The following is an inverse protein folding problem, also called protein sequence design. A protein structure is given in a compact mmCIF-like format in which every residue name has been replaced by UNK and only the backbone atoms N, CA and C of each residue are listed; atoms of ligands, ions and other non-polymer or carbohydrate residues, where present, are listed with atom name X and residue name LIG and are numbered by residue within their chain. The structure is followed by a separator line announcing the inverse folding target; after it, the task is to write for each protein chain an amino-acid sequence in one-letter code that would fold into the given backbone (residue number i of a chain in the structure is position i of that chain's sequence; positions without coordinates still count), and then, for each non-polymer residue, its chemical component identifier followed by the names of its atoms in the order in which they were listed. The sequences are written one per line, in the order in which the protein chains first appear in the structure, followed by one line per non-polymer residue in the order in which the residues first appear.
data_IF_833434858616
#
_entry.id   IF_833434858616
#
_cell.length_a   1.000
_cell.length_b   1.000
_cell.length_c   1.000
_cell.angle_alpha   90.00
_cell.angle_beta   90.00
_cell.angle_gamma   90.00
#
_symmetry.space_group_name_H-M   'P 1'
#
loop_
_entity.id
_entity.type
_entity.pdbx_description
1 polymer ?
#
# COMPACT_ATOMS: atom_id res chain seq x y z
N UNK A 1 17.75 18.18 23.43
CA UNK A 1 17.69 18.68 25.12
C UNK A 1 18.65 19.36 25.38
N UNK A 2 20.46 18.94 24.60
CA UNK A 2 21.67 19.67 25.21
C UNK A 2 21.56 21.06 25.04
N UNK A 3 20.98 21.60 23.67
CA UNK A 3 20.90 23.07 24.14
C UNK A 3 19.98 23.89 24.68
N UNK A 4 18.90 23.15 25.37
CA UNK A 4 17.90 24.20 26.23
C UNK A 4 19.31 23.77 27.59
N UNK A 5 19.40 23.03 28.29
CA UNK A 5 20.20 22.54 28.91
C UNK A 5 21.65 23.42 29.26
N UNK A 6 21.87 23.50 28.02
CA UNK A 6 23.21 24.47 28.05
C UNK A 6 23.15 25.80 28.33
N UNK A 7 21.54 26.58 27.80
CA UNK A 7 21.14 27.65 28.17
C UNK A 7 20.77 27.85 29.33
N UNK A 8 20.47 26.99 30.26
CA UNK A 8 20.59 26.60 31.40
C UNK A 8 18.74 27.02 31.98
N UNK A 9 17.95 26.66 31.01
CA UNK A 9 16.62 26.78 30.79
C UNK A 9 15.81 25.25 31.08
N UNK A 10 16.20 24.72 32.31
CA UNK A 10 15.61 23.76 33.05
C UNK A 10 14.15 23.22 33.03
N UNK A 11 13.22 24.59 33.30
CA UNK A 11 11.78 24.39 32.83
C UNK A 11 11.39 24.33 31.37
N UNK A 12 11.35 24.82 30.67
CA UNK A 12 11.46 24.50 29.21
C UNK A 12 11.97 22.92 28.93
N UNK A 13 13.06 22.69 29.43
CA UNK A 13 13.29 20.93 29.31
C UNK A 13 12.49 20.01 29.93
N UNK A 14 12.10 20.49 31.13
CA UNK A 14 11.03 19.69 31.92
C UNK A 14 9.90 19.62 31.88
N UNK A 15 9.42 20.27 31.17
CA UNK A 15 8.05 20.97 30.82
C UNK A 15 7.82 20.35 29.44
N UNK A 16 8.58 20.38 28.59
CA UNK A 16 9.02 19.28 27.37
C UNK A 16 9.02 17.74 27.82
N UNK A 17 9.88 17.20 28.88
CA UNK A 17 9.67 15.91 29.43
C UNK A 17 8.73 15.34 30.14
N UNK A 18 7.75 16.05 30.67
CA UNK A 18 6.35 16.00 30.94
C UNK A 18 5.98 16.15 30.66
N UNK A 19 6.08 16.71 29.72
CA UNK A 19 5.07 16.66 27.91
C UNK A 19 5.06 14.93 27.93
N UNK A 20 5.97 14.65 27.27
CA UNK A 20 6.53 13.54 26.60
C UNK A 20 6.20 12.09 27.91
N UNK A 21 6.25 12.37 29.20
CA UNK A 21 6.17 11.13 30.16
C UNK A 21 4.74 11.05 29.96
N UNK A 22 3.99 12.27 30.34
CA UNK A 22 2.01 12.08 30.55
C UNK A 22 1.64 11.71 29.07
N UNK A 23 2.24 11.61 28.16
CA UNK A 23 1.43 11.74 26.65
C UNK A 23 1.46 9.92 26.60
N UNK A 24 3.00 9.27 26.76
CA UNK A 24 3.29 7.91 27.08
C UNK A 24 2.32 7.18 28.15
N UNK A 25 2.51 8.07 29.10
CA UNK A 25 1.47 6.73 30.35
C UNK A 25 -0.19 6.82 30.04
N UNK A 26 -0.47 7.92 29.40
CA UNK A 26 -1.71 8.08 29.21
C UNK A 26 -1.99 7.14 27.80
N UNK A 27 -1.59 7.02 26.58
CA UNK A 27 -1.15 6.03 25.70
C UNK A 27 -1.34 4.90 26.24
N UNK A 28 -0.53 4.31 27.05
CA UNK A 28 -0.55 2.97 28.02
C UNK A 28 -1.65 2.91 28.46
N UNK A 29 -2.26 3.94 29.24
CA UNK A 29 -3.80 3.53 30.17
C UNK A 29 -4.59 3.21 28.72
N UNK A 30 -4.72 3.97 28.11
CA UNK A 30 -5.66 4.03 27.25
C UNK A 30 -5.69 2.67 26.04
N UNK A 31 -4.86 2.57 25.87
CA UNK A 31 -4.60 1.14 25.37
C UNK A 31 -4.86 -0.01 26.50
N UNK A 32 -4.51 0.04 27.26
CA UNK A 32 -5.05 -1.15 28.32
C UNK A 32 -6.21 -1.19 28.81
N UNK A 33 -7.17 0.05 28.87
CA UNK A 33 -8.35 0.36 28.92
C UNK A 33 -9.35 0.14 28.11
N UNK A 34 -8.76 0.43 26.85
CA UNK A 34 -9.75 0.56 25.09
C UNK A 34 -9.57 -0.44 24.73
N UNK A 35 -10.08 -2.05 24.30
CA UNK A 35 -10.16 -2.93 23.97
C UNK A 35 -10.98 -2.82 22.20
N UNK A 36 -9.97 -2.39 21.36
CA UNK A 36 -9.90 -2.62 20.03
C UNK A 36 -9.94 -3.46 19.22
N UNK A 37 -10.74 -4.18 18.28
CA UNK A 37 -10.06 -5.02 17.55
C UNK A 37 -9.29 -4.55 16.64
N UNK A 38 -8.24 -5.44 16.35
CA UNK A 38 -7.18 -4.94 15.40
C UNK A 38 -7.55 -5.50 13.98
N UNK A 39 -7.38 -4.77 13.09
CA UNK A 39 -6.64 -5.37 11.69
C UNK A 39 -6.28 -6.97 11.58
N UNK A 40 -6.81 -7.68 10.79
CA UNK A 40 -6.34 -8.87 10.64
C UNK A 40 -5.06 -9.69 10.56
N UNK A 41 -3.80 -8.67 9.67
CA UNK A 41 -3.00 -8.16 9.91
C UNK A 41 -1.95 -7.70 10.39
N UNK A 42 -2.43 -7.28 11.54
CA UNK A 42 -1.60 -5.71 12.44
C UNK A 42 -0.56 -6.37 13.30
N UNK A 43 0.46 -6.13 12.82
CA UNK A 43 1.92 -6.64 13.15
C UNK A 43 1.69 -6.62 14.90
N UNK A 44 2.51 -7.13 15.70
CA UNK A 44 3.00 -7.32 17.03
C UNK A 44 2.67 -6.38 18.39
N UNK A 45 2.75 -4.93 17.36
CA UNK A 45 2.50 -3.53 17.63
C UNK A 45 1.61 -2.86 17.73
N UNK A 46 0.24 -3.23 17.62
CA UNK A 46 -0.74 -2.74 17.39
C UNK A 46 -1.91 -1.92 19.23
N UNK A 47 -1.93 -0.74 19.00
CA UNK A 47 -2.86 -0.39 20.46
C UNK A 47 -3.44 0.47 20.06
N UNK A 48 -4.76 1.14 21.21
CA UNK A 48 -5.41 2.42 20.52
C UNK A 48 -4.86 3.16 21.93
N UNK A 49 -5.00 4.44 21.80
CA UNK A 49 -4.37 5.03 20.52
C UNK A 49 -2.86 5.05 19.66
N UNK A 50 -2.29 5.24 18.84
CA UNK A 50 -1.02 5.08 18.39
C UNK A 50 -0.13 5.66 18.85
N UNK A 51 0.53 4.95 19.83
CA UNK A 51 1.81 5.71 20.44
C UNK A 51 2.42 6.53 19.34
N UNK A 52 2.97 6.20 18.16
CA UNK A 52 4.09 6.90 17.50
C UNK A 52 3.20 8.07 17.00
N UNK A 53 1.81 8.23 16.58
CA UNK A 53 1.14 9.26 15.82
C UNK A 53 1.23 10.29 17.03
N UNK A 54 0.88 10.05 18.27
CA UNK A 54 0.53 10.67 19.07
C UNK A 54 1.91 11.59 19.59
N UNK A 55 2.90 10.78 19.75
CA UNK A 55 4.33 11.27 20.00
C UNK A 55 4.72 12.25 19.12
N UNK A 56 4.14 11.69 18.08
CA UNK A 56 4.91 12.49 16.62
C UNK A 56 3.80 14.11 17.50
N UNK A 57 2.74 13.80 17.32
CA UNK A 57 2.02 15.30 16.90
C UNK A 57 2.39 15.94 18.62
N UNK A 58 2.26 15.60 19.91
CA UNK A 58 2.93 16.12 21.22
C UNK A 58 4.46 16.51 20.50
N UNK A 59 5.31 15.84 20.05
CA UNK A 59 6.65 16.84 19.34
C UNK A 59 6.35 17.89 18.64
N UNK A 60 6.18 17.68 17.43
CA UNK A 60 6.41 18.21 16.40
C UNK A 60 5.37 19.64 16.57
N UNK A 61 3.83 19.29 17.16
CA UNK A 61 3.80 20.15 17.60
C UNK A 61 4.06 21.28 18.87
N UNK A 62 4.47 20.88 19.31
CA UNK A 62 5.26 21.17 20.64
C UNK A 62 6.32 22.28 19.74
N UNK A 63 6.90 22.12 19.21
CA UNK A 63 7.87 22.99 18.38
C UNK A 63 7.55 23.97 17.90
N UNK A 64 6.30 23.31 16.69
CA UNK A 64 5.49 24.34 16.03
C UNK A 64 4.73 25.72 16.83
N UNK A 65 4.40 25.47 18.10
CA UNK A 65 4.11 26.25 19.06
C UNK A 65 5.16 27.19 19.50
N UNK A 66 6.25 26.53 20.11
CA UNK A 66 7.17 27.55 19.98
C UNK A 66 8.34 28.35 19.22
N UNK A 67 8.02 27.99 17.64
CA UNK A 67 8.56 28.53 16.58
C UNK A 67 7.73 29.84 16.51
N UNK A 68 6.36 29.19 16.23
CA UNK A 68 5.00 30.41 15.73
C UNK A 68 4.98 31.92 16.47
N UNK A 69 5.76 31.26 18.14
CA UNK A 69 5.13 32.44 18.90
C UNK A 69 6.43 34.08 18.16
N UNK A 70 7.59 33.20 18.11
CA UNK A 70 8.48 34.05 18.03
C UNK A 70 8.50 34.64 16.34
N UNK A 71 7.34 34.28 15.51
CA UNK A 71 7.65 35.06 13.94
C UNK A 71 6.23 35.69 14.39
N UNK A 72 6.28 36.76 13.44
CA UNK A 72 5.54 38.08 13.17
C UNK A 72 4.07 37.66 12.32
N UNK A 73 3.12 38.09 13.04
CA UNK A 73 1.98 38.35 11.53
C UNK A 73 0.96 36.98 11.15
N UNK A 74 1.28 36.75 9.90
CA UNK A 74 0.76 35.44 8.78
C UNK A 74 2.03 34.25 8.80
N UNK A 75 3.03 34.70 9.06
CA UNK A 75 4.31 33.59 9.03
C UNK A 75 4.14 32.42 10.05
N UNK A 76 3.28 32.90 11.01
CA UNK A 76 3.21 32.15 12.16
C UNK A 76 2.47 30.84 11.64
N UNK A 77 1.69 30.63 10.86
CA UNK A 77 1.39 29.00 10.35
C UNK A 77 2.74 28.23 9.52
N UNK A 78 3.13 28.62 8.76
CA UNK A 78 4.29 27.86 8.23
C UNK A 78 4.84 26.49 9.71
N UNK A 79 4.98 26.74 11.00
CA UNK A 79 5.46 25.86 11.52
C UNK A 79 4.40 24.56 12.03
N UNK A 80 3.26 25.16 12.25
CA UNK A 80 2.13 24.49 12.15
C UNK A 80 1.51 23.53 11.16
N UNK A 81 1.56 24.11 9.84
CA UNK A 81 1.99 23.72 8.42
C UNK A 81 3.03 22.73 8.22
N UNK A 82 4.21 22.38 8.56
CA UNK A 82 4.97 21.93 7.77
C UNK A 82 4.96 20.65 9.50
N UNK A 83 4.56 21.31 10.54
CA UNK A 83 4.00 19.96 12.05
C UNK A 83 3.32 19.45 11.32
N UNK A 84 2.33 19.64 11.33
CA UNK A 84 0.87 18.94 10.42
C UNK A 84 1.19 17.89 9.12
N UNK A 85 1.76 18.12 8.10
CA UNK A 85 2.42 17.70 7.19
C UNK A 85 3.66 16.69 7.53
N UNK A 86 4.11 16.84 8.58
CA UNK A 86 4.88 15.87 9.17
C UNK A 86 4.04 14.73 9.57
N UNK A 87 2.91 14.65 10.67
CA UNK A 87 2.03 13.93 11.56
C UNK A 87 1.66 13.43 11.00
N UNK A 88 1.10 14.34 9.71
CA UNK A 88 -0.16 13.09 8.28
C UNK A 88 0.41 12.54 7.94
N UNK A 89 1.96 12.79 7.52
CA UNK A 89 2.91 11.41 6.56
C UNK A 89 2.96 10.35 7.59
N UNK A 90 3.20 10.49 9.02
CA UNK A 90 3.21 9.33 9.90
C UNK A 90 1.89 8.95 10.40
N UNK A 91 1.13 9.28 10.33
CA UNK A 91 -0.40 9.05 10.73
C UNK A 91 -0.58 8.11 8.93
N UNK A 92 -0.14 8.66 7.60
CA UNK A 92 -0.49 7.53 6.52
C UNK A 92 0.18 6.85 6.22
N UNK A 93 1.36 6.76 6.53
CA UNK A 93 2.53 5.51 7.25
C UNK A 93 1.91 4.44 8.08
N UNK A 94 1.25 4.12 9.07
CA UNK A 94 0.65 3.57 10.03
C UNK A 94 -1.05 2.98 9.20
N UNK A 95 -1.57 4.02 8.62
CA UNK A 95 -2.81 3.15 7.71
C UNK A 95 -2.32 2.64 6.19
N UNK A 96 -0.64 3.19 5.91
CA UNK A 96 -0.67 2.66 4.74
C UNK A 96 -0.03 0.96 5.09
N UNK A 97 0.78 1.04 5.73
CA UNK A 97 1.14 -0.33 6.55
C UNK A 97 0.14 -1.63 6.84
N UNK A 98 -1.30 -0.95 7.36
CA UNK A 98 -2.47 -2.30 7.93
C UNK A 98 -1.61 -2.10 9.72
N UNK A 99 -1.08 -1.15 9.83
CA UNK A 99 -0.69 -1.17 11.54
C UNK A 99 -1.76 -0.26 12.69
N UNK A 100 -2.72 0.36 11.80
CA UNK A 100 -3.27 0.91 12.94
C UNK A 100 -4.99 1.72 12.35
N UNK A 101 -5.75 1.80 12.60
CA UNK A 101 -6.86 2.01 12.65
C UNK A 101 -7.08 3.30 11.89
N UNK A 102 -7.98 4.37 10.90
CA UNK A 102 -8.03 5.77 11.12
C UNK A 102 -8.81 6.00 12.37
N UNK A 103 -9.19 6.32 12.65
CA UNK A 103 -9.62 6.01 14.25
C UNK A 103 -8.46 6.11 15.40
N UNK A 104 -7.20 5.13 15.09
CA UNK A 104 -6.19 5.43 15.87
C UNK A 104 -5.43 6.49 15.43
N UNK A 105 -5.27 6.87 14.42
CA UNK A 105 -4.63 7.87 14.36
C UNK A 105 -5.32 9.54 14.38
N UNK A 106 -6.31 9.44 14.17
CA UNK A 106 -7.45 10.73 14.65
C UNK A 106 -7.32 10.66 16.19
N UNK A 107 -6.94 9.49 16.79
CA UNK A 107 -7.38 9.59 17.91
C UNK A 107 -6.45 10.05 18.73
N UNK A 108 -4.63 9.59 18.22
CA UNK A 108 -3.67 10.14 18.69
C UNK A 108 -2.90 11.78 18.30
N UNK A 109 -3.92 11.97 17.18
CA UNK A 109 -3.69 13.30 16.89
C UNK A 109 -4.32 14.57 17.57
N UNK A 110 -5.70 14.36 17.84
CA UNK A 110 -6.54 14.78 18.67
C UNK A 110 -6.00 14.95 20.21
N UNK A 111 -5.58 14.06 20.66
CA UNK A 111 -5.13 13.40 21.82
C UNK A 111 -3.74 14.88 22.03
N UNK A 112 -2.80 14.32 21.53
CA UNK A 112 -1.63 15.32 21.39
C UNK A 112 -2.20 16.69 21.15
N UNK A 113 -3.06 17.01 20.58
CA UNK A 113 -3.32 18.80 19.85
C UNK A 113 -4.20 19.24 21.16
N UNK A 114 -4.93 18.68 22.05
CA UNK A 114 -5.69 18.86 22.88
C UNK A 114 -4.66 19.10 24.09
N UNK A 115 -3.66 18.24 24.36
CA UNK A 115 -2.45 18.58 25.19
C UNK A 115 -1.98 19.86 25.04
N UNK A 116 -1.82 19.44 23.52
CA UNK A 116 -0.80 21.23 23.40
C UNK A 116 -1.89 22.21 23.49
N UNK A 117 -2.80 22.18 23.48
CA UNK A 117 -3.82 23.46 23.61
C UNK A 117 -3.64 23.56 25.01
N UNK A 118 -3.68 22.42 26.02
CA UNK A 118 -3.55 22.67 27.55
C UNK A 118 -2.66 23.17 28.23
N UNK A 119 -1.01 23.03 27.51
CA UNK A 119 -0.44 23.17 27.92
C UNK A 119 -0.16 24.64 27.03
N UNK A 120 -0.32 24.93 26.21
CA UNK A 120 0.10 26.25 25.42
C UNK A 120 -0.70 27.23 26.01
N UNK A 121 -1.82 26.73 26.63
CA UNK A 121 -2.57 28.29 27.58
C UNK A 121 -1.96 28.36 28.87
N UNK A 122 -1.38 27.75 29.41
CA UNK A 122 -0.64 27.33 30.56
C UNK A 122 0.88 27.86 30.42
N UNK A 123 1.37 27.53 29.36
CA UNK A 123 2.87 28.64 28.90
C UNK A 123 2.55 29.85 28.46
N UNK A 124 1.72 30.57 27.63
CA UNK A 124 1.34 31.67 27.62
C UNK A 124 1.38 32.15 28.51
N UNK A 125 0.28 32.30 29.86
CA UNK A 125 0.37 33.10 30.93
C UNK A 125 1.99 33.37 31.83
N UNK A 126 2.72 33.07 31.03
CA UNK A 126 4.24 32.91 32.47
C UNK A 126 5.42 33.30 31.72
N UNK A 127 5.63 33.53 30.46
CA UNK A 127 6.52 33.70 29.85
C UNK A 127 7.08 34.97 28.75
N UNK A 128 7.24 36.31 29.26
CA UNK A 128 7.27 37.50 28.17
C UNK A 128 8.67 38.07 27.84
N UNK A 129 9.65 36.69 27.84
CA UNK A 129 11.38 37.55 26.68
C UNK A 129 11.12 36.63 25.70
N UNK A 130 11.62 37.20 24.72
CA UNK A 130 11.67 36.97 23.24
C UNK A 130 13.24 35.86 23.60
N UNK A 131 12.65 34.99 22.66
CA UNK A 131 13.60 33.67 22.36
C UNK A 131 14.40 33.62 20.67
N UNK A 132 15.60 33.35 20.84
CA UNK A 132 15.74 33.14 19.49
C UNK A 132 15.71 31.84 19.39
N UNK A 133 14.89 31.71 18.23
CA UNK A 133 14.52 30.24 17.73
C UNK A 133 14.49 30.05 16.55
N UNK A 134 14.94 30.60 15.81
CA UNK A 134 15.72 30.03 14.34
C UNK A 134 16.89 29.17 14.67
N UNK A 135 17.71 29.29 15.16
CA UNK A 135 18.73 28.20 15.43
C UNK A 135 18.33 27.04 16.20
N UNK A 136 17.50 27.10 17.01
CA UNK A 136 17.22 26.00 17.84
C UNK A 136 15.85 25.11 16.52
N UNK A 137 15.32 25.65 15.60
CA UNK A 137 14.11 24.94 15.13
C UNK A 137 15.01 24.41 13.76
N UNK A 138 16.44 25.25 13.26
CA UNK A 138 17.48 24.53 12.22
C UNK A 138 17.97 23.26 12.94
N UNK A 139 18.10 23.40 13.97
CA UNK A 139 19.03 22.37 15.11
C UNK A 139 17.94 21.57 15.00
N UNK A 140 16.78 21.30 15.37
CA UNK A 140 15.76 20.56 15.46
C UNK A 140 15.57 19.52 14.38
N UNK A 141 14.55 20.30 13.10
CA UNK A 141 14.45 19.95 12.29
C UNK A 141 15.34 19.77 11.25
N UNK A 142 16.83 20.30 11.23
CA UNK A 142 18.47 19.57 10.98
C UNK A 142 18.59 17.89 11.43
N UNK A 143 18.66 18.20 12.60
CA UNK A 143 19.07 16.70 12.90
C UNK A 143 17.84 15.97 12.58
N UNK A 144 16.62 15.88 13.26
CA UNK A 144 15.75 14.97 12.68
C UNK A 144 15.59 14.26 11.11
N UNK A 145 16.22 15.75 9.99
CA UNK A 145 16.13 15.11 8.72
C UNK A 145 17.81 14.39 8.26
N UNK A 146 19.06 14.48 9.16
CA UNK A 146 19.90 14.32 9.13
C UNK A 146 19.70 12.61 9.94
N UNK A 147 19.12 12.49 10.92
CA UNK A 147 18.97 10.93 11.80
C UNK A 147 17.84 10.08 10.44
N UNK A 148 17.11 11.23 10.42
CA UNK A 148 15.99 10.24 9.11
C UNK A 148 16.73 9.56 8.00
N UNK A 149 17.67 10.34 7.41
CA UNK A 149 18.23 9.87 6.06
C UNK A 149 19.68 8.79 6.81
N UNK A 150 20.10 8.84 7.47
CA UNK A 150 21.00 8.17 8.57
C UNK A 150 20.53 6.58 8.98
N UNK A 151 19.16 6.79 8.99
CA UNK A 151 18.57 5.47 9.96
C UNK A 151 17.44 5.23 9.18
N UNK A 152 16.88 5.60 7.81
CA UNK A 152 16.00 4.98 7.27
C UNK A 152 16.40 4.31 5.92
N UNK A 153 17.62 4.13 5.32
CA UNK A 153 18.38 3.34 4.62
C UNK A 153 18.41 1.85 5.06
N UNK A 154 18.80 2.00 6.43
CA UNK A 154 19.22 0.91 7.12
C UNK A 154 18.42 0.13 8.17
N UNK A 155 17.52 0.39 8.31
CA UNK A 155 16.27 -0.47 9.04
C UNK A 155 15.16 -0.16 8.55
N UNK A 156 14.53 0.50 7.08
CA UNK A 156 13.17 0.04 6.11
C UNK A 156 13.41 -0.75 6.20
N UNK A 157 14.21 -1.90 5.33
CA UNK A 157 13.94 -3.00 5.14
C UNK A 157 13.09 -4.40 6.31
N UNK A 158 13.99 -4.31 7.36
CA UNK A 158 13.68 -4.78 9.06
C UNK A 158 12.67 -4.25 9.09
N UNK A 159 12.04 -3.20 9.41
CA UNK A 159 10.82 -3.10 9.65
C UNK A 159 9.76 -3.00 8.88
N UNK A 160 9.78 -3.18 7.44
CA UNK A 160 8.83 -3.73 6.22
C UNK A 160 8.20 -5.20 7.07
N UNK A 161 9.40 -5.69 6.36
CA UNK A 161 9.35 -7.41 7.06
C UNK A 161 8.35 -7.61 8.36
N UNK A 162 8.25 -6.64 9.26
CA UNK A 162 7.13 -6.85 10.57
C UNK A 162 5.43 -7.07 9.98
N UNK A 163 5.77 -5.74 8.96
CA UNK A 163 4.31 -5.60 8.42
C UNK A 163 4.01 -6.62 7.07
N UNK A 164 4.74 -7.28 6.79
CA UNK A 164 4.57 -8.70 5.74
C UNK A 164 3.28 -9.13 5.95
N UNK A 165 2.23 -9.63 5.71
CA UNK A 165 1.40 -10.52 6.28
C UNK A 165 1.68 -12.04 6.36
N UNK A 166 1.37 -12.32 7.29
CA UNK A 166 1.83 -14.17 7.24
C UNK A 166 0.48 -14.66 6.33
N UNK A 167 1.11 -15.03 4.95
CA UNK A 167 -0.14 -15.66 4.34
C UNK A 167 -0.42 -17.32 4.83
N UNK A 168 -1.52 -17.31 4.92
CA UNK A 168 -2.34 -19.51 5.02
C UNK A 168 -1.08 -19.83 4.25
N UNK A 169 -1.06 -21.16 4.73
CA UNK A 169 -0.32 -21.74 4.01
C UNK A 169 -0.91 -22.39 2.69
N UNK A 170 -0.81 -22.52 1.14
CA UNK A 170 -1.64 -23.04 0.62
C UNK A 170 -2.45 -24.11 0.66
N UNK A 171 -3.57 -24.56 0.68
CA UNK A 171 -4.52 -25.32 1.20
C UNK A 171 -3.91 -26.73 -0.11
N UNK A 172 -3.63 -27.84 0.27
CA UNK A 172 -3.58 -28.99 -0.66
C UNK A 172 -4.96 -29.60 -1.34
N UNK A 173 -4.92 -29.71 -2.36
CA UNK A 173 -5.91 -29.71 -3.64
C UNK A 173 -5.39 -30.97 -4.50
N UNK A 174 -6.73 -31.35 -4.73
CA UNK A 174 -6.08 -32.62 -5.80
C UNK A 174 -6.09 -32.68 -7.51
N UNK A 175 -5.09 -32.85 -8.19
CA UNK A 175 -5.11 -32.46 -9.64
C UNK A 175 -6.15 -33.06 -10.39
N UNK A 176 -6.60 -33.99 -10.05
CA UNK A 176 -7.74 -34.52 -10.73
C UNK A 176 -9.31 -34.17 -10.47
N UNK A 177 -9.23 -33.93 -9.18
CA UNK A 177 -10.18 -33.26 -8.67
C UNK A 177 -10.63 -31.55 -8.96
N UNK A 178 -9.60 -31.48 -9.20
CA UNK A 178 -8.79 -29.71 -9.77
C UNK A 178 -9.47 -29.42 -10.90
N UNK A 179 -9.38 -30.40 -11.87
CA UNK A 179 -9.19 -30.71 -13.25
C UNK A 179 -10.72 -30.85 -13.69
N UNK A 180 -11.76 -31.80 -12.75
CA UNK A 180 -13.13 -31.93 -13.24
C UNK A 180 -13.73 -30.58 -12.38
N UNK A 181 -13.69 -30.55 -11.09
CA UNK A 181 -14.99 -29.45 -10.49
C UNK A 181 -14.55 -29.05 -9.68
N UNK A 182 -13.65 -29.06 -8.68
CA UNK A 182 -13.34 -28.42 -7.78
C UNK A 182 -12.34 -26.99 -7.72
N UNK A 183 -12.03 -26.74 -9.43
CA UNK A 183 -12.04 -25.60 -9.77
C UNK A 183 -12.53 -24.04 -8.96
N UNK A 184 -14.06 -24.80 -9.43
CA UNK A 184 -15.37 -23.44 -9.22
C UNK A 184 -15.19 -23.20 -7.51
N UNK A 185 -14.61 -23.80 -6.79
CA UNK A 185 -14.26 -23.42 -5.10
C UNK A 185 -13.37 -22.17 -4.80
N UNK A 186 -12.72 -22.13 -6.09
CA UNK A 186 -11.46 -20.96 -6.12
C UNK A 186 -12.07 -19.48 -6.60
N UNK A 187 -11.64 -18.71 -6.13
CA UNK A 187 -12.35 -17.13 -6.22
C UNK A 187 -12.32 -17.14 -7.46
N UNK A 188 -13.76 -16.63 -7.87
CA UNK A 188 -13.89 -16.01 -9.26
C UNK A 188 -13.49 -15.11 -9.93
N UNK A 189 -13.76 -14.24 -9.05
CA UNK A 189 -13.39 -12.23 -8.82
C UNK A 189 -12.33 -11.88 -7.64
N UNK A 190 -11.59 -11.12 -8.29
CA UNK A 190 -11.53 -10.45 -7.41
C UNK A 190 -11.62 -9.09 -6.05
N UNK A 191 -11.70 -9.43 -4.69
CA UNK A 191 -12.59 -8.59 -4.01
C UNK A 191 -11.63 -7.01 -4.48
N UNK A 192 -12.96 -6.38 -4.47
CA UNK A 192 -13.51 -5.09 -4.84
C UNK A 192 -14.62 -4.36 -4.20
N UNK A 193 -14.25 -2.93 -3.52
CA UNK A 193 -15.40 -2.57 -3.01
C UNK A 193 -16.44 -2.25 -4.05
N UNK A 194 -16.25 -2.07 -5.07
CA UNK A 194 -17.68 -1.90 -6.05
C UNK A 194 -18.00 -2.99 -7.34
N UNK A 195 -19.45 -3.24 -7.33
CA UNK A 195 -19.37 -5.35 -7.62
C UNK A 195 -18.88 -4.95 -9.26
N UNK A 196 -19.18 -3.74 -9.85
CA UNK A 196 -18.97 -3.42 -11.36
C UNK A 196 -17.05 -3.03 -11.63
N UNK A 197 -16.47 -3.22 -10.68
CA UNK A 197 -15.15 -3.05 -10.66
C UNK A 197 -14.34 -4.07 -10.65
N UNK A 198 -15.21 -5.23 -9.83
CA UNK A 198 -14.57 -6.61 -9.73
C UNK A 198 -14.13 -7.10 -10.75
N UNK A 199 -12.69 -7.79 -11.04
CA UNK A 199 -11.87 -8.75 -12.06
C UNK A 199 -12.53 -9.75 -12.16
N UNK A 200 -12.73 -10.22 -13.16
CA UNK A 200 -12.63 -12.04 -13.49
C UNK A 200 -11.46 -12.90 -13.19
N UNK A 201 -11.55 -14.16 -12.17
CA UNK A 201 -10.63 -14.59 -12.24
C UNK A 201 -10.66 -15.48 -13.22
N UNK A 202 -10.69 -15.67 -14.33
CA UNK A 202 -11.76 -16.45 -15.56
C UNK A 202 -10.10 -17.32 -16.34
N UNK A 203 -8.65 -17.52 -15.92
CA UNK A 203 -7.80 -18.22 -16.08
C UNK A 203 -6.93 -18.71 -14.89
N UNK A 204 -6.88 -20.27 -14.51
CA UNK A 204 -6.48 -21.03 -14.17
C UNK A 204 -5.12 -21.77 -14.94
N UNK A 205 -3.76 -21.40 -14.14
CA UNK A 205 -2.65 -22.62 -14.69
C UNK A 205 -2.22 -23.11 -13.51
N UNK A 206 -2.35 -24.72 -14.18
CA UNK A 206 -1.25 -25.97 -12.85
C UNK A 206 0.22 -25.86 -14.02
N UNK A 207 0.91 -25.53 -12.71
CA UNK A 207 2.39 -25.92 -13.03
C UNK A 207 3.16 -24.53 -13.43
N UNK A 208 5.07 -25.46 -13.73
CA UNK A 208 5.81 -23.95 -13.89
C UNK A 208 4.89 -23.27 -14.85
N UNK A 209 5.33 -21.47 -14.78
CA UNK A 209 4.71 -20.60 -15.38
C UNK A 209 5.98 -20.42 -16.99
N UNK A 210 6.73 -20.62 -16.47
CA UNK A 210 7.92 -20.90 -18.14
C UNK A 210 7.49 -21.82 -19.20
N UNK A 211 6.87 -22.63 -19.33
CA UNK A 211 6.49 -23.07 -20.73
C UNK A 211 5.58 -22.71 -21.05
N UNK A 212 4.25 -22.14 -20.16
CA UNK A 212 3.40 -21.13 -20.27
C UNK A 212 4.08 -19.85 -21.05
N UNK A 213 5.17 -19.15 -20.40
CA UNK A 213 5.45 -17.84 -20.66
C UNK A 213 6.25 -17.85 -22.17
N UNK A 214 7.21 -18.81 -22.50
CA UNK A 214 7.51 -19.31 -23.54
C UNK A 214 6.22 -19.19 -24.86
N UNK A 215 5.82 -20.30 -24.20
CA UNK A 215 4.07 -20.34 -25.19
C UNK A 215 3.71 -18.96 -25.63
N UNK A 216 3.26 -18.20 -24.69
CA UNK A 216 2.94 -16.36 -24.95
C UNK A 216 3.76 -16.14 -25.83
N UNK A 217 4.83 -15.95 -25.73
CA UNK A 217 6.20 -15.24 -26.29
C UNK A 217 6.23 -15.58 -27.68
N UNK A 218 6.15 -16.89 -28.25
CA UNK A 218 6.06 -17.14 -29.25
C UNK A 218 4.96 -16.80 -30.40
N UNK A 219 3.71 -16.50 -29.52
CA UNK A 219 2.46 -15.85 -29.74
C UNK A 219 2.11 -14.46 -29.69
N UNK A 220 3.80 -13.56 -29.75
CA UNK A 220 3.36 -11.68 -29.30
C UNK A 220 2.98 -11.24 -28.72
N UNK A 221 3.20 -12.54 -28.06
CA UNK A 221 2.87 -11.56 -26.10
C UNK A 221 4.42 -11.59 -25.82
N UNK A 222 4.06 -10.60 -24.68
CA UNK A 222 5.75 -9.64 -24.29
C UNK A 222 5.64 -9.82 -22.63
N UNK A 223 6.76 -10.50 -21.70
CA UNK A 223 6.56 -9.99 -20.69
C UNK A 223 6.59 -8.76 -20.18
N UNK A 224 5.64 -8.24 -19.12
CA UNK A 224 6.29 -7.02 -18.64
C UNK A 224 6.46 -7.07 -17.22
N UNK A 225 7.78 -6.31 -16.51
CA UNK A 225 7.61 -6.08 -15.49
C UNK A 225 6.71 -5.47 -15.01
N UNK A 226 7.24 -5.25 -13.72
CA UNK A 226 6.07 -4.62 -12.65
C UNK A 226 6.38 -2.60 -12.77
N UNK A 227 5.52 -2.49 -13.12
CA UNK A 227 5.58 -0.78 -13.05
C UNK A 227 6.12 -0.16 -11.81
N UNK A 228 7.04 0.53 -11.36
CA UNK A 228 7.01 1.19 -10.34
C UNK A 228 6.84 2.53 -10.33
N UNK A 229 7.34 3.19 -9.08
CA UNK A 229 6.67 4.37 -9.30
C UNK A 229 7.50 5.78 -10.36
N UNK A 230 8.11 5.05 -10.84
CA UNK A 230 8.85 5.82 -12.04
C UNK A 230 8.22 5.53 -13.48
N UNK A 231 8.00 4.66 -13.55
CA UNK A 231 6.89 4.00 -14.72
C UNK A 231 5.75 4.79 -14.52
N UNK A 232 4.79 4.73 -13.18
CA UNK A 232 3.36 5.33 -12.91
C UNK A 232 3.77 6.80 -13.60
N UNK A 233 4.75 7.55 -13.00
CA UNK A 233 4.71 9.14 -13.94
C UNK A 233 4.59 9.13 -14.90
N UNK A 234 4.86 8.11 -16.09
CA UNK A 234 4.38 8.59 -17.75
C UNK A 234 2.75 8.45 -17.51
N UNK A 235 1.91 8.41 -16.58
CA UNK A 235 0.35 8.48 -17.47
C UNK A 235 0.41 9.98 -16.99
N UNK A 236 0.99 10.45 -16.58
CA UNK A 236 0.70 12.54 -16.42
C UNK A 236 1.94 13.46 -17.79
N UNK A 237 2.60 12.50 -18.60
CA UNK A 237 3.38 12.69 -19.62
C UNK A 237 2.11 12.74 -20.61
N UNK A 238 2.21 14.04 -21.58
CA UNK A 238 1.27 13.96 -22.51
C UNK A 238 1.98 13.48 -23.87
N UNK A 239 2.55 12.95 -23.95
CA UNK A 239 3.68 12.45 -24.97
C UNK A 239 3.47 10.76 -25.24
N UNK A 240 3.12 10.39 -23.72
CA UNK A 240 3.22 8.90 -24.03
C UNK A 240 1.90 8.75 -24.68
N UNK A 241 1.53 7.48 -25.88
CA UNK A 241 0.81 6.73 -26.35
C UNK A 241 0.62 5.93 -25.70
N UNK A 242 -0.70 5.25 -26.21
CA UNK A 242 -0.95 4.32 -25.22
C UNK A 242 -0.51 2.52 -25.98
N UNK A 243 0.94 2.59 -26.65
CA UNK A 243 1.75 1.36 -26.73
C UNK A 243 2.62 1.94 -25.63
N UNK A 244 3.12 2.98 -24.97
CA UNK A 244 4.06 2.94 -24.53
C UNK A 244 4.10 3.13 -22.45
N UNK A 245 2.82 3.79 -22.54
CA UNK A 245 2.50 3.12 -21.01
C UNK A 245 2.49 2.31 -20.18
N UNK A 246 2.97 2.02 -19.19
CA UNK A 246 3.12 0.66 -18.65
C UNK A 246 1.81 0.45 -17.53
N UNK A 247 1.52 -0.76 -18.33
CA UNK A 247 0.20 -1.69 -17.32
C UNK A 247 0.98 -1.72 -15.86
N UNK A 248 -0.12 -1.08 -15.09
CA UNK A 248 0.34 -0.92 -13.85
C UNK A 248 -0.28 -2.34 -12.95
N UNK A 249 0.92 -2.57 -11.73
CA UNK A 249 0.51 -3.65 -11.20
C UNK A 249 -0.49 -3.88 -10.52
N UNK A 250 -1.20 -5.15 -10.04
CA UNK A 250 -2.36 -5.14 -9.54
C UNK A 250 -2.24 -6.16 -8.09
N UNK A 251 -2.62 -6.31 -7.42
CA UNK A 251 -2.24 -7.11 -6.26
C UNK A 251 -3.93 -8.13 -6.11
N UNK A 252 -3.87 -9.61 -5.84
CA UNK A 252 -4.77 -10.49 -5.11
C UNK A 252 -4.06 -10.81 -3.71
N UNK A 253 -5.44 -10.31 -2.73
CA UNK A 253 -5.03 -10.79 -1.24
C UNK A 253 -3.61 -10.52 -1.00
N UNK A 254 -2.97 -8.99 -1.69
CA UNK A 254 -1.79 -8.49 -1.06
C UNK A 254 -0.39 -8.83 -1.76
N UNK A 255 -0.84 -10.20 -2.96
CA UNK A 255 0.62 -11.08 -3.48
C UNK A 255 0.26 -9.86 -5.03
N UNK A 256 1.30 -9.26 -5.22
CA UNK A 256 1.42 -9.14 -6.84
C UNK A 256 1.67 -10.02 -7.90
N UNK A 257 1.56 -9.71 -8.96
CA UNK A 257 1.69 -10.85 -10.50
C UNK A 257 2.99 -11.61 -10.04
N UNK A 258 2.76 -12.53 -10.27
CA UNK A 258 4.38 -13.74 -10.86
C UNK A 258 4.47 -13.68 -12.29
N UNK A 259 3.16 -13.25 -12.67
CA UNK A 259 3.09 -13.57 -14.67
C UNK A 259 2.31 -11.68 -14.77
N UNK A 260 2.55 -11.10 -15.62
CA UNK A 260 2.30 -10.50 -16.30
C UNK A 260 2.63 -10.34 -18.01
N UNK A 261 1.52 -10.91 -18.35
CA UNK A 261 2.03 -10.90 -20.26
C UNK A 261 0.99 -9.65 -20.72
N UNK A 262 1.69 -9.03 -21.83
CA UNK A 262 0.96 -8.05 -22.74
C UNK A 262 0.85 -8.32 -24.19
N UNK A 263 0.08 -8.01 -24.97
CA UNK A 263 -0.27 -8.40 -26.27
C UNK A 263 -1.06 -6.86 -26.98
N UNK A 264 -0.51 -6.34 -28.30
CA UNK A 264 -1.16 -5.19 -28.46
C UNK A 264 -2.73 -6.40 -28.79
N UNK A 265 -3.83 -5.27 -28.51
CA UNK A 265 -5.04 -5.59 -28.93
C UNK A 265 -5.29 -5.13 -30.56
N UNK A 266 -6.64 -5.36 -30.86
CA UNK A 266 -7.04 -5.29 -32.02
C UNK A 266 -7.30 -4.08 -32.86
N UNK A 267 -7.27 -2.70 -31.92
CA UNK A 267 -7.16 -1.58 -31.79
C UNK A 267 -6.08 -0.90 -31.06
N UNK A 268 -5.32 0.43 -32.01
CA UNK A 268 -4.20 0.92 -31.33
C UNK A 268 -4.52 1.44 -29.62
N UNK A 269 -5.30 1.92 -29.54
CA UNK A 269 -5.27 1.69 -27.84
C UNK A 269 -5.90 1.03 -27.38
N UNK A 270 -5.88 -0.34 -27.99
CA UNK A 270 -6.31 -1.83 -26.95
C UNK A 270 -4.71 -2.23 -26.93
N UNK A 271 -5.19 -2.69 -25.23
CA UNK A 271 -3.85 -3.49 -24.95
C UNK A 271 -4.77 -5.13 -24.45
N UNK A 272 -4.10 -6.31 -24.70
CA UNK A 272 -4.70 -7.28 -24.29
C UNK A 272 -3.86 -8.30 -23.38
N UNK A 273 -4.20 -8.38 -21.73
CA UNK A 273 -3.51 -8.64 -21.04
C UNK A 273 -3.79 -9.80 -20.37
N UNK A 274 -2.72 -10.50 -19.76
CA UNK A 274 -3.10 -11.47 -18.96
C UNK A 274 -1.97 -11.58 -17.68
N UNK A 275 -2.82 -11.21 -16.67
CA UNK A 275 -2.22 -11.31 -15.42
C UNK A 275 -2.16 -12.70 -14.40
N UNK A 276 -1.34 -12.97 -14.06
CA UNK A 276 -1.20 -14.43 -12.83
C UNK A 276 -0.41 -14.19 -11.90
N UNK A 277 -1.63 -14.11 -10.61
CA UNK A 277 -1.37 -14.79 -9.09
C UNK A 277 -1.49 -16.04 -8.65
N UNK A 278 -0.69 -16.36 -7.91
CA UNK A 278 -0.71 -17.66 -6.70
C UNK A 278 -1.57 -17.90 -6.41
N UNK A 279 -2.42 -19.14 -6.26
CA UNK A 279 -3.29 -19.41 -6.07
C UNK A 279 -3.66 -19.78 -4.48
N UNK A 280 -4.35 -19.75 -3.39
CA UNK A 280 -4.52 -20.03 -2.33
C UNK A 280 -4.33 -21.85 -1.57
N UNK A 281 -4.30 -22.30 -3.18
CA UNK A 281 -4.33 -23.96 -3.06
C UNK A 281 -2.52 -24.25 -4.25
N UNK A 282 -2.26 -25.85 -3.62
CA UNK A 282 -1.79 -25.90 -4.03
C UNK A 282 -1.89 -27.38 -4.91
N UNK A 283 -1.10 -27.89 -5.89
CA UNK A 283 -2.50 -29.36 -6.26
C UNK A 283 -1.22 -30.52 -5.91
N UNK A 284 -2.13 -31.43 -5.89
CA UNK A 284 -1.17 -32.86 -5.44
C UNK A 284 -2.03 -33.92 -6.58
N UNK A 285 -0.65 -34.62 -6.57
CA UNK A 285 0.73 -35.33 -6.09
C UNK A 285 1.42 -34.34 -6.57
N UNK A 286 2.39 -34.30 -5.87
CA UNK A 286 3.91 -33.36 -6.10
C UNK A 286 3.88 -31.56 -6.34
N UNK A 287 3.11 -31.42 -5.54
CA UNK A 287 3.23 -29.54 -4.92
C UNK A 287 3.18 -28.74 -5.91
N UNK A 288 2.60 -29.37 -7.15
CA UNK A 288 2.36 -28.28 -8.34
C UNK A 288 1.71 -27.04 -8.04
N UNK A 289 2.68 -26.10 -8.08
CA UNK A 289 1.91 -24.63 -7.90
C UNK A 289 0.48 -24.54 -8.84
N UNK A 290 -0.46 -23.83 -8.55
CA UNK A 290 -1.55 -23.45 -9.33
C UNK A 290 -1.68 -21.90 -9.35
N UNK A 291 -1.95 -21.48 -10.36
CA UNK A 291 -1.87 -20.01 -10.42
C UNK A 291 -3.49 -18.97 -10.88
N UNK A 292 -4.08 -18.42 -10.24
CA UNK A 292 -5.18 -17.54 -10.61
C UNK A 292 -4.78 -16.14 -11.21
N UNK A 293 -5.56 -15.79 -12.53
CA UNK A 293 -5.50 -15.12 -13.28
C UNK A 293 -6.40 -14.43 -14.10
N UNK A 294 -6.36 -13.11 -14.34
CA UNK A 294 -7.20 -12.71 -15.56
C UNK A 294 -7.10 -12.35 -16.92
N UNK A 295 -7.58 -12.20 -17.73
CA UNK A 295 -7.21 -11.92 -18.96
C UNK A 295 -8.31 -10.60 -19.71
N UNK A 296 -7.89 -9.64 -19.41
CA UNK A 296 -8.37 -8.82 -19.80
C UNK A 296 -7.92 -7.87 -21.30
N UNK A 297 -8.57 -7.32 -21.67
CA UNK A 297 -8.75 -5.65 -22.51
C UNK A 297 -9.01 -4.83 -21.98
N UNK A 298 -7.41 -3.84 -21.87
CA UNK A 298 -7.45 -2.59 -20.97
C UNK A 298 -7.61 -1.45 -22.95
N UNK A 299 -7.86 -0.57 -22.29
CA UNK A 299 -8.76 0.72 -23.27
C UNK A 299 -7.39 2.02 -22.82
N UNK A 300 -6.99 2.22 -23.73
CA UNK A 300 -6.32 3.60 -23.21
C UNK A 300 -7.27 4.80 -23.41
N UNK A 301 -7.44 5.62 -21.78
CA UNK A 301 -8.20 6.79 -21.95
C UNK A 301 -7.18 7.97 -21.67
N UNK A 302 -7.58 9.37 -22.04
CA UNK A 302 -7.11 10.41 -21.65
C UNK A 302 -7.94 11.04 -20.47
N UNK A 303 -7.85 11.15 -19.69
CA UNK A 303 -8.49 11.98 -18.83
C UNK A 303 -7.80 13.01 -18.67
N UNK A 304 -8.79 14.29 -18.39
CA UNK A 304 -8.76 15.69 -18.53
C UNK A 304 -7.17 15.94 -19.23
N UNK A 305 -7.27 15.59 -20.51
CA UNK A 305 -6.02 15.76 -21.65
C UNK A 305 -4.23 15.79 -20.50
N UNK A 306 -4.17 15.22 -19.45
CA UNK A 306 -2.99 15.07 -18.74
C UNK A 306 -2.63 13.99 -18.08
N UNK A 307 -3.52 13.14 -18.27
CA UNK A 307 -3.67 11.77 -17.25
C UNK A 307 -4.46 10.70 -18.12
N UNK A 308 -2.83 10.12 -18.96
CA UNK A 308 -3.04 8.55 -19.55
C UNK A 308 -3.56 7.28 -18.72
N UNK A 309 -4.50 6.69 -18.73
CA UNK A 309 -4.94 5.52 -18.27
C UNK A 309 -5.52 4.59 -19.09
N UNK A 310 -4.90 3.29 -18.44
CA UNK A 310 -5.42 1.98 -19.26
C UNK A 310 -6.41 1.55 -18.17
N UNK A 311 -7.65 1.61 -18.68
CA UNK A 311 -8.99 0.67 -18.34
C UNK A 311 -9.41 -0.48 -18.57
N UNK A 312 -10.15 -1.51 -17.76
CA UNK A 312 -10.21 -2.88 -18.56
C UNK A 312 -11.43 -2.74 -19.12
N UNK A 313 -11.83 -3.25 -20.11
CA UNK A 313 -13.50 -2.99 -20.71
C UNK A 313 -14.29 -4.18 -20.09
N UNK A 314 -15.93 -4.06 -20.01
CA UNK A 314 -16.28 -4.93 -20.04
C UNK A 314 -17.12 -5.62 -20.61
N UNK A 315 -17.48 -6.69 -20.53
CA UNK A 315 -18.27 -8.25 -20.95
C UNK A 315 -17.28 -9.31 -21.65
N UNK A 316 -17.72 -9.75 -22.69
CA UNK A 316 -16.65 -11.06 -23.01
C UNK A 316 -15.82 -10.16 -24.09
N UNK A 317 -14.31 -11.06 -23.62
CA UNK A 317 -13.20 -9.38 -23.26
C UNK A 317 -12.18 -10.59 -24.52
N UNK A 318 -12.33 -10.22 -25.39
CA UNK A 318 -11.05 -10.21 -26.91
C UNK A 318 -10.13 -11.33 -26.17
N UNK A 319 -9.47 -10.53 -24.97
CA UNK A 319 -8.21 -10.87 -24.57
C UNK A 319 -8.09 -12.38 -24.08
N UNK A 320 -9.10 -12.91 -23.47
CA UNK A 320 -9.30 -14.17 -23.22
C UNK A 320 -9.06 -15.65 -24.44
N UNK A 321 -9.89 -14.76 -25.83
CA UNK A 321 -9.98 -15.32 -26.88
C UNK A 321 -7.87 -15.47 -27.31
N UNK A 322 -7.48 -14.20 -27.41
CA UNK A 322 -6.15 -14.00 -27.76
C UNK A 322 -5.16 -14.98 -26.54
N UNK A 323 -5.68 -15.18 -25.46
CA UNK A 323 -5.16 -16.43 -24.42
C UNK A 323 -5.29 -17.77 -24.96
N UNK A 324 -6.53 -18.27 -25.49
CA UNK A 324 -6.79 -19.84 -25.86
C UNK A 324 -5.99 -19.59 -27.15
N UNK A 325 -5.92 -18.83 -27.89
CA UNK A 325 -5.30 -19.25 -29.20
C UNK A 325 -3.86 -19.48 -29.13
N UNK A 326 -2.97 -18.87 -27.96
CA UNK A 326 -1.99 -18.97 -27.74
C UNK A 326 -1.33 -20.29 -27.26
N UNK A 327 -2.33 -20.44 -26.41
CA UNK A 327 -2.10 -21.33 -25.12
C UNK A 327 -2.83 -23.29 -25.56
N UNK A 328 -3.01 -22.98 -27.58
CA UNK A 328 -4.04 -23.97 -28.24
C UNK A 328 -3.13 -25.60 -28.08
N UNK A 329 -1.70 -25.45 -28.19
CA UNK A 329 -1.34 -26.46 -27.52
C UNK A 329 -0.83 -27.44 -26.46
N UNK A 330 -1.69 -26.49 -25.15
CA UNK A 330 -1.30 -27.36 -23.65
C UNK A 330 -2.80 -27.85 -23.33
N UNK A 331 -2.74 -28.97 -22.75
CA UNK A 331 -4.17 -29.36 -21.82
C UNK A 331 -4.91 -27.75 -21.48
N UNK A 332 -5.70 -27.91 -22.15
CA UNK A 332 -6.84 -26.86 -22.11
C UNK A 332 -8.48 -27.74 -21.64
N UNK A 333 -9.13 -26.70 -20.89
CA UNK A 333 -10.60 -27.14 -20.27
C UNK A 333 -10.98 -25.62 -19.75
N UNK A 334 -12.20 -25.60 -20.37
CA UNK A 334 -13.29 -24.47 -20.09
C UNK A 334 -14.27 -24.95 -19.87
N UNK A 335 -14.73 -24.43 -18.43
CA UNK A 335 -16.49 -24.51 -18.40
C UNK A 335 -16.75 -23.16 -17.72
N UNK A 336 -18.06 -23.31 -17.05
CA UNK A 336 -19.05 -21.88 -16.86
C UNK A 336 -19.01 -21.97 -15.84
N UNK A 337 -18.09 -21.12 -14.76
CA UNK A 337 -18.35 -20.91 -13.21
C UNK A 337 -19.87 -20.80 -12.50
N UNK A 338 -20.54 -21.51 -12.08
CA UNK A 338 -21.65 -21.40 -11.75
C UNK A 338 -22.10 -20.61 -10.73
N UNK A 339 -21.31 -20.14 -10.20
CA UNK A 339 -22.27 -18.20 -9.61
C UNK A 339 -21.79 -17.35 -10.14
N UNK A 340 -21.06 -16.92 -11.32
CA UNK A 340 -20.34 -16.15 -11.91
C UNK A 340 -20.85 -16.16 -13.30
N UNK A 341 -21.28 -17.15 -13.65
CA UNK A 341 -21.44 -17.12 -15.58
C UNK A 341 -20.99 -16.92 -16.15
N UNK A 342 -19.26 -17.04 -15.83
CA UNK A 342 -18.22 -16.10 -16.48
C UNK A 342 -18.05 -17.66 -16.86
N UNK A 343 -17.02 -17.88 -18.04
CA UNK A 343 -15.90 -18.94 -18.75
C UNK A 343 -14.59 -19.09 -17.86
N UNK A 344 -14.50 -20.06 -17.33
CA UNK A 344 -13.12 -20.46 -16.86
C UNK A 344 -12.25 -21.03 -17.22
N UNK A 345 -10.79 -20.65 -17.89
CA UNK A 345 -9.79 -21.49 -18.67
C UNK A 345 -8.92 -22.08 -17.57
N UNK A 346 -9.00 -23.48 -17.62
CA UNK A 346 -7.95 -24.03 -17.26
C UNK A 346 -6.74 -24.84 -18.01
N UNK A 347 -5.55 -24.69 -17.40
CA UNK A 347 -4.89 -25.06 -17.82
C UNK A 347 -3.61 -25.66 -17.48
N UNK A 348 -2.78 -27.03 -18.21
CA UNK A 348 -1.89 -27.43 -17.16
C UNK A 348 -0.74 -26.95 -18.74
N UNK A 349 0.32 -26.60 -17.62
CA UNK A 349 1.57 -26.17 -18.37
C UNK A 349 2.60 -27.39 -18.66
N UNK A 350 2.53 -28.63 -17.93
CA UNK A 350 3.24 -29.57 -18.41
C UNK A 350 1.70 -30.94 -18.41
N UNK A 351 2.19 -31.69 -19.48
CA UNK A 351 1.44 -33.07 -19.84
C UNK A 351 1.36 -33.73 -18.84
N UNK A 352 2.18 -33.96 -18.28
CA UNK A 352 1.53 -34.86 -17.00
C UNK A 352 0.61 -34.71 -15.96
#
# INVERSE_FOLDING_TARGET
MGYLLWRRRWRAAAHWLAALAFGLALTMLLGATVDVVRPVDASSGFGFPSVSVTMATITFGFFAVLIAREMPGRTRVWPYLVSGIVVSLIGFSRLYLGAHWLSDVIGGMLFGTFWLRGRGIAYRRRFNRSFWVKPVAWLFYGVFALAAMWYAPRHIPVKLERFEPTLPAPQAMDMQAWWQHDWSTLPARRNEFDDDQRWPLDVQVAGPLAPLQAQLEARGWKRQEQAGWQEALLMLDKNTGADQLPVLPATLETRVEALLMVRQGAQPDERYVLRLWPAPAQLQPGDTPLWLGSAQTLRYERHFEWIGMLHPLRGVDPAMNAVKEAVHGLPQREDVHGETGLPVLRLKTTAR
#
